data_IF_704559154538
#
_entry.id   IF_704559154538
#
_cell.length_a   1.000
_cell.length_b   1.000
_cell.length_c   1.000
_cell.angle_alpha   90.00
_cell.angle_beta   90.00
_cell.angle_gamma   90.00
#
_symmetry.space_group_name_H-M   'P 1'
#
loop_
_entity.id
_entity.type
_entity.pdbx_description
1 polymer ?
#
# COMPACT_ATOMS: atom_id res chain seq x y z
N UNK A 1 -34.39 -20.89 -6.36
CA UNK A 1 -33.53 -20.89 -5.48
C UNK A 1 -31.87 -21.33 -6.19
N UNK A 2 -31.52 -19.74 -5.25
CA UNK A 2 -30.05 -19.72 -5.65
C UNK A 2 -29.03 -19.51 -4.61
N UNK A 3 -28.58 -20.83 -4.99
CA UNK A 3 -27.31 -21.19 -4.50
C UNK A 3 -26.26 -19.51 -4.05
N UNK A 4 -25.87 -19.12 -3.13
CA UNK A 4 -24.50 -18.11 -3.20
C UNK A 4 -23.37 -18.56 -3.51
N UNK A 5 -22.65 -18.00 -4.29
CA UNK A 5 -21.83 -18.11 -4.60
C UNK A 5 -20.20 -18.69 -3.88
N UNK A 6 -20.02 -19.79 -4.18
CA UNK A 6 -18.49 -20.28 -2.84
C UNK A 6 -17.50 -19.36 -2.95
N UNK A 7 -17.08 -19.33 -2.36
CA UNK A 7 -15.30 -18.27 -2.25
C UNK A 7 -14.70 -18.10 -3.40
N UNK A 8 -14.92 -16.55 -3.87
CA UNK A 8 -14.22 -15.93 -5.25
C UNK A 8 -12.84 -16.37 -4.72
N UNK A 9 -12.12 -17.41 -6.06
CA UNK A 9 -10.41 -17.66 -6.02
C UNK A 9 -9.96 -16.65 -6.05
N UNK A 10 -8.77 -16.62 -5.52
CA UNK A 10 -7.19 -15.94 -5.24
C UNK A 10 -6.28 -16.10 -6.13
N UNK A 11 -7.07 -15.61 -7.29
CA UNK A 11 -5.64 -15.89 -8.27
C UNK A 11 -5.13 -14.46 -9.28
N UNK A 12 -4.24 -13.89 -8.67
CA UNK A 12 -3.41 -12.85 -9.12
C UNK A 12 -3.70 -11.96 -9.14
N UNK A 13 -4.22 -10.84 -8.60
CA UNK A 13 -3.98 -9.85 -8.15
C UNK A 13 -2.67 -8.76 -7.89
N UNK A 14 -2.23 -8.74 -9.25
CA UNK A 14 -0.74 -8.03 -9.14
C UNK A 14 -0.95 -6.73 -8.59
N UNK A 15 -0.93 -7.12 -6.97
CA UNK A 15 -0.97 -6.09 -6.53
C UNK A 15 0.92 -5.13 -6.50
N UNK A 16 0.99 -4.25 -7.59
CA UNK A 16 2.07 -3.68 -7.49
C UNK A 16 1.65 -2.15 -6.31
N UNK A 17 2.03 -3.34 -5.28
CA UNK A 17 2.20 -1.90 -4.24
C UNK A 17 3.30 -0.72 -3.82
N UNK A 18 4.39 -1.19 -5.14
CA UNK A 18 5.63 -0.25 -5.52
C UNK A 18 5.54 0.55 -6.74
N UNK A 19 5.87 1.94 -6.00
CA UNK A 19 5.74 2.60 -7.48
C UNK A 19 7.04 3.33 -7.40
N UNK A 20 7.99 3.63 -8.76
CA UNK A 20 8.56 4.17 -8.64
C UNK A 20 8.29 6.06 -8.67
N UNK A 21 9.54 6.56 -8.31
CA UNK A 21 10.79 6.65 -7.33
C UNK A 21 10.21 6.72 -6.14
N UNK A 22 8.86 6.73 -5.39
CA UNK A 22 8.47 6.61 -4.44
C UNK A 22 8.02 6.31 -3.19
N UNK A 23 8.04 4.82 -3.62
CA UNK A 23 7.80 3.64 -2.79
C UNK A 23 6.15 3.12 -2.24
N UNK A 24 5.90 2.85 -1.20
CA UNK A 24 4.41 1.55 -1.05
C UNK A 24 3.69 2.69 -0.55
N UNK A 25 2.20 2.07 -1.06
CA UNK A 25 1.18 2.32 -0.19
C UNK A 25 0.20 3.52 -0.85
N UNK A 26 0.57 3.35 -2.29
CA UNK A 26 -0.76 4.28 -3.17
C UNK A 26 -2.04 2.76 -3.28
N UNK A 27 -2.77 3.67 -2.88
CA UNK A 27 -4.56 2.50 -3.62
C UNK A 27 -4.69 2.17 -4.95
N UNK A 28 -4.41 0.79 -4.93
CA UNK A 28 -4.70 0.80 -6.41
C UNK A 28 -5.56 -1.13 -6.25
N UNK A 29 -6.60 -1.78 -6.80
CA UNK A 29 -6.98 -0.83 -8.18
C UNK A 29 -8.44 0.55 -7.87
N UNK A 30 -8.46 1.04 -8.45
CA UNK A 30 -9.53 1.98 -8.01
C UNK A 30 -10.88 1.28 -7.84
N UNK A 31 -11.58 0.99 -8.74
CA UNK A 31 -12.68 -0.21 -8.21
C UNK A 31 -12.27 -1.27 -8.66
N UNK A 32 -13.16 -2.19 -8.26
CA UNK A 32 -13.98 -3.61 -9.13
C UNK A 32 -15.16 -3.84 -9.98
N UNK A 33 -15.05 -4.72 -10.77
CA UNK A 33 -16.33 -4.68 -11.44
C UNK A 33 -16.41 -6.44 -11.66
N UNK A 34 -17.67 -7.30 -12.65
CA UNK A 34 -17.41 -8.00 -12.64
C UNK A 34 -16.11 -8.62 -14.02
N UNK A 35 -15.62 -9.09 -13.66
CA UNK A 35 -14.48 -10.56 -14.45
C UNK A 35 -14.18 -11.48 -14.36
N UNK A 36 -15.32 -12.48 -13.75
CA UNK A 36 -15.37 -14.03 -13.69
C UNK A 36 -16.56 -14.54 -14.19
N UNK A 37 -16.48 -15.73 -15.52
CA UNK A 37 -17.53 -16.12 -15.67
C UNK A 37 -18.17 -15.47 -17.14
N UNK A 38 -17.82 -14.26 -17.34
CA UNK A 38 -18.59 -12.86 -18.11
C UNK A 38 -18.60 -13.51 -19.54
N UNK A 39 -19.94 -13.69 -20.13
CA UNK A 39 -20.36 -13.99 -21.70
C UNK A 39 -19.92 -13.17 -22.62
N UNK A 40 -19.01 -13.38 -23.63
CA UNK A 40 -18.41 -12.05 -24.53
C UNK A 40 -19.08 -12.91 -25.45
N UNK A 41 -18.10 -12.68 -27.22
CA UNK A 41 -18.13 -12.69 -28.78
C UNK A 41 -17.28 -13.97 -29.11
N UNK A 42 -17.50 -15.05 -29.28
CA UNK A 42 -16.60 -16.12 -29.65
C UNK A 42 -15.42 -15.63 -30.45
N UNK A 43 -14.57 -16.09 -31.18
CA UNK A 43 -13.72 -15.47 -32.30
C UNK A 43 -13.99 -15.78 -33.90
N UNK A 44 -14.81 -16.63 -33.69
CA UNK A 44 -15.57 -18.03 -35.16
C UNK A 44 -17.00 -17.38 -34.96
N UNK A 45 -17.77 -17.86 -34.36
CA UNK A 45 -19.22 -17.96 -34.09
C UNK A 45 -19.29 -18.19 -32.66
N UNK A 46 -20.92 -17.82 -32.19
CA UNK A 46 -21.33 -18.06 -30.47
C UNK A 46 -20.84 -17.30 -29.47
N UNK A 47 -20.93 -17.43 -28.11
CA UNK A 47 -20.70 -17.23 -26.92
C UNK A 47 -19.64 -17.64 -26.00
N UNK A 48 -18.99 -17.46 -25.37
CA UNK A 48 -17.36 -17.46 -24.77
C UNK A 48 -17.60 -16.66 -23.44
N UNK A 49 -17.07 -17.73 -21.85
CA UNK A 49 -17.45 -17.22 -21.13
C UNK A 49 -15.85 -17.13 -20.88
N UNK A 50 -15.56 -16.01 -20.40
CA UNK A 50 -14.14 -15.42 -20.21
C UNK A 50 -13.86 -14.55 -18.41
N UNK A 51 -12.60 -14.93 -18.03
CA UNK A 51 -12.47 -14.66 -16.97
C UNK A 51 -10.88 -14.05 -17.04
N UNK A 52 -10.94 -12.61 -16.13
CA UNK A 52 -9.43 -11.92 -16.05
C UNK A 52 -9.86 -10.25 -16.18
N UNK A 53 -9.16 -9.47 -15.63
CA UNK A 53 -9.17 -8.16 -15.04
C UNK A 53 -8.95 -7.47 -16.86
N UNK A 54 -8.37 -8.55 -17.90
CA UNK A 54 -8.51 -7.65 -19.26
C UNK A 54 -9.98 -7.82 -19.41
N UNK A 55 -11.03 -8.74 -18.84
CA UNK A 55 -12.71 -8.13 -19.30
C UNK A 55 -13.46 -7.74 -18.62
N UNK A 56 -12.43 -7.25 -16.79
CA UNK A 56 -13.24 -6.50 -16.52
C UNK A 56 -12.91 -4.92 -16.83
N UNK A 57 -12.13 -4.62 -17.81
CA UNK A 57 -11.13 -3.31 -17.85
C UNK A 57 -12.51 -2.80 -19.15
N UNK A 58 -12.67 -3.65 -20.12
CA UNK A 58 -13.39 -2.66 -21.04
C UNK A 58 -14.97 -2.74 -20.59
N UNK A 59 -15.36 -3.79 -19.21
CA UNK A 59 -16.91 -3.39 -18.87
C UNK A 59 -16.37 -2.16 -18.42
N UNK A 60 -15.64 -1.55 -17.90
CA UNK A 60 -15.40 -0.35 -17.21
C UNK A 60 -15.81 0.43 -17.90
N UNK A 61 -14.82 0.23 -19.29
CA UNK A 61 -15.04 1.09 -20.12
C UNK A 61 -16.52 1.68 -20.92
N UNK A 62 -17.08 0.52 -20.98
CA UNK A 62 -18.49 0.77 -21.50
C UNK A 62 -19.42 1.64 -20.79
N UNK A 63 -19.73 0.98 -19.37
CA UNK A 63 -19.74 2.00 -18.12
C UNK A 63 -19.34 3.33 -18.34
N UNK A 64 -18.07 4.03 -18.20
CA UNK A 64 -17.64 4.90 -18.98
C UNK A 64 -18.48 5.93 -19.98
N UNK A 65 -18.31 5.14 -21.16
CA UNK A 65 -19.38 5.47 -22.58
C UNK A 65 -20.71 5.48 -22.26
N UNK A 66 -21.48 5.21 -21.54
CA UNK A 66 -22.73 5.11 -21.25
C UNK A 66 -23.06 6.13 -20.32
N UNK A 67 -22.25 6.63 -18.95
CA UNK A 67 -21.89 7.68 -18.56
C UNK A 67 -22.04 8.91 -18.79
N UNK A 68 -21.24 9.02 -19.91
CA UNK A 68 -20.61 9.97 -20.78
C UNK A 68 -22.08 10.40 -21.92
N UNK A 69 -22.75 9.54 -22.30
CA UNK A 69 -23.33 9.71 -23.21
C UNK A 69 -24.75 10.18 -22.62
N UNK A 70 -25.22 9.91 -21.47
CA UNK A 70 -26.49 10.35 -20.21
C UNK A 70 -26.02 11.65 -19.50
N UNK A 71 -25.74 11.91 -19.46
CA UNK A 71 -25.26 13.50 -18.94
C UNK A 71 -25.01 14.77 -19.96
N UNK A 72 -26.40 15.54 -18.94
CA UNK A 72 -26.69 16.36 -19.74
C UNK A 72 -25.85 18.14 -20.06
N UNK A 73 -25.03 18.00 -18.51
CA UNK A 73 -23.73 19.09 -19.07
C UNK A 73 -22.98 18.63 -18.82
N UNK A 74 -22.15 17.89 -20.51
CA UNK A 74 -21.06 17.23 -21.20
C UNK A 74 -19.57 18.40 -21.09
N UNK A 75 -19.90 19.24 -21.16
CA UNK A 75 -18.73 19.99 -20.69
C UNK A 75 -18.20 20.34 -19.33
N UNK A 76 -19.02 19.99 -18.27
CA UNK A 76 -18.57 20.28 -16.55
C UNK A 76 -17.99 18.80 -16.50
N UNK A 77 -17.58 17.67 -17.30
CA UNK A 77 -17.56 16.20 -17.35
C UNK A 77 -15.56 15.88 -18.27
N UNK A 78 -14.95 15.99 -16.87
CA UNK A 78 -13.94 15.25 -17.70
C UNK A 78 -12.99 14.34 -16.90
N UNK A 79 -12.34 13.50 -17.32
CA UNK A 79 -11.70 12.43 -16.98
C UNK A 79 -11.39 12.33 -15.03
N UNK A 80 -11.08 13.11 -14.51
CA UNK A 80 -11.37 13.12 -13.16
C UNK A 80 -12.63 13.43 -12.76
N UNK A 81 -13.62 14.41 -12.77
CA UNK A 81 -14.87 14.07 -12.67
C UNK A 81 -15.51 12.56 -12.66
N UNK A 82 -14.89 11.84 -13.51
CA UNK A 82 -15.74 10.48 -13.85
C UNK A 82 -15.26 9.81 -13.11
N UNK A 83 -14.01 9.91 -12.80
CA UNK A 83 -13.23 9.08 -11.68
C UNK A 83 -13.37 9.09 -10.28
N UNK A 84 -13.75 10.34 -10.06
CA UNK A 84 -14.58 10.78 -9.01
C UNK A 84 -15.62 10.47 -8.76
N UNK A 85 -16.63 10.48 -9.41
CA UNK A 85 -17.70 9.26 -9.78
C UNK A 85 -18.33 8.09 -9.67
N UNK A 86 -17.24 7.19 -10.31
CA UNK A 86 -17.25 6.03 -10.13
C UNK A 86 -16.38 5.86 -9.03
N UNK A 87 -15.65 6.30 -8.22
CA UNK A 87 -14.67 6.09 -7.07
C UNK A 87 -16.10 6.62 -5.58
N UNK A 88 -16.53 7.25 -5.65
CA UNK A 88 -17.37 7.80 -4.86
C UNK A 88 -18.94 6.87 -5.08
N UNK A 89 -19.30 6.14 -6.33
CA UNK A 89 -20.52 5.79 -6.41
C UNK A 89 -20.06 4.10 -5.81
N UNK A 90 -18.83 3.57 -5.71
CA UNK A 90 -18.67 2.44 -5.54
C UNK A 90 -19.68 1.52 -4.15
N UNK A 91 -19.38 0.68 -4.19
CA UNK A 91 -20.06 -0.17 -3.13
C UNK A 91 -18.90 -1.25 -2.66
N UNK A 92 -18.56 -0.98 -1.42
CA UNK A 92 -17.08 -2.17 -0.72
C UNK A 92 -17.76 -3.22 -0.63
N UNK A 93 -17.59 -4.38 -0.48
CA UNK A 93 -17.48 -5.57 -0.23
C UNK A 93 -16.94 -6.08 0.99
N UNK A 94 -17.97 -6.59 1.42
CA UNK A 94 -17.60 -7.61 2.58
C UNK A 94 -15.98 -8.12 2.83
N UNK A 95 -14.91 -8.00 3.81
CA UNK A 95 -14.00 -9.02 4.17
C UNK A 95 -12.69 -9.02 3.39
N UNK A 96 -13.02 -7.64 2.46
CA UNK A 96 -11.86 -7.52 1.19
C UNK A 96 -11.15 -6.30 1.79
N UNK A 97 -10.32 -6.08 1.78
CA UNK A 97 -9.43 -4.63 1.53
C UNK A 97 -9.22 -3.58 0.58
N UNK A 98 -8.87 -2.75 0.72
CA UNK A 98 -8.59 -1.44 -0.30
C UNK A 98 -7.76 -1.55 -1.42
N UNK A 99 -6.68 -2.61 -0.70
CA UNK A 99 -5.62 -3.16 -1.70
C UNK A 99 -6.49 -4.15 -2.92
N UNK A 100 -6.92 -4.77 -2.09
CA UNK A 100 -7.69 -5.49 -3.65
C UNK A 100 -9.18 -5.01 -4.02
N UNK A 101 -10.25 -4.60 -3.43
CA UNK A 101 -11.19 -4.07 -4.05
C UNK A 101 -11.00 -2.22 -4.56
N UNK A 102 -9.91 -1.85 -4.21
CA UNK A 102 -10.17 -0.59 -4.49
C UNK A 102 -11.19 0.16 -3.53
N UNK A 103 -11.78 1.44 -4.16
CA UNK A 103 -13.18 2.05 -3.62
C UNK A 103 -14.31 1.00 -3.46
N UNK A 104 -14.45 -0.21 -4.42
CA UNK A 104 -15.84 -1.47 -4.46
C UNK A 104 -15.53 -1.85 -5.56
N UNK A 105 -17.07 -2.69 -5.53
CA UNK A 105 -17.67 -2.34 -6.76
C UNK A 105 -18.77 -1.75 -7.24
N UNK A 106 -18.08 -1.78 -8.67
CA UNK A 106 -18.91 -0.57 -9.65
C UNK A 106 -20.14 -0.65 -9.51
N UNK A 107 -20.92 0.98 -9.03
CA UNK A 107 -22.61 0.88 -8.90
C UNK A 107 -22.57 2.30 -10.17
N UNK A 108 -23.45 1.52 -11.43
CA UNK A 108 -23.46 2.62 -12.68
C UNK A 108 -24.87 3.71 -12.22
N UNK A 109 -25.62 3.04 -11.69
CA UNK A 109 -27.08 4.12 -10.87
C UNK A 109 -26.41 5.14 -10.65
N UNK A 110 -25.39 4.66 -9.15
CA UNK A 110 -24.96 5.76 -8.00
C UNK A 110 -24.08 7.08 -8.68
N UNK A 111 -23.08 6.39 -10.01
CA UNK A 111 -22.25 7.02 -10.49
C UNK A 111 -23.02 7.55 -11.16
N UNK A 112 -24.12 7.58 -12.13
CA UNK A 112 -25.27 8.66 -12.51
C UNK A 112 -25.72 9.48 -12.23
N UNK A 113 -26.15 9.24 -10.86
CA UNK A 113 -26.98 10.11 -9.73
C UNK A 113 -25.82 11.71 -9.34
N UNK A 114 -24.56 10.90 -9.13
CA UNK A 114 -23.22 11.99 -9.14
C UNK A 114 -22.99 12.68 -9.42
N UNK A 115 -22.94 12.35 -11.12
CA UNK A 115 -22.84 12.83 -12.37
C UNK A 115 -23.54 14.01 -12.74
N UNK A 116 -25.19 13.71 -12.51
CA UNK A 116 -26.01 14.12 -13.01
C UNK A 116 -25.97 15.51 -11.97
N UNK A 117 -25.60 15.60 -10.93
CA UNK A 117 -26.00 16.78 -9.77
C UNK A 117 -24.19 16.78 -9.69
N UNK A 118 -22.79 16.84 -10.63
CA UNK A 118 -21.84 17.21 -10.15
C UNK A 118 -21.62 18.46 -10.41
N UNK A 119 -20.48 19.06 -9.20
CA UNK A 119 -19.78 20.47 -9.70
C UNK A 119 -18.37 20.00 -9.22
N UNK A 120 -17.79 21.10 -10.00
CA UNK A 120 -16.34 20.65 -10.06
C UNK A 120 -15.39 20.69 -8.79
N UNK A 121 -14.49 19.48 -8.73
CA UNK A 121 -13.84 20.17 -6.99
C UNK A 121 -12.92 19.21 -6.83
N UNK A 122 -12.37 19.42 -5.84
CA UNK A 122 -11.30 18.57 -5.73
C UNK A 122 -11.41 17.49 -4.69
N UNK A 123 -11.00 16.28 -5.29
CA UNK A 123 -11.39 15.23 -4.06
C UNK A 123 -9.86 13.87 -3.74
N UNK A 124 -9.86 13.48 -2.70
CA UNK A 124 -8.69 12.47 -1.98
C UNK A 124 -9.20 10.83 -2.62
N UNK A 125 -8.33 10.21 -2.75
CA UNK A 125 -8.41 8.77 -2.72
C UNK A 125 -6.88 8.43 -2.14
N UNK A 126 -7.53 7.71 -1.23
CA UNK A 126 -8.71 7.65 -0.34
C UNK A 126 -8.98 8.75 0.56
N UNK A 127 -10.43 8.77 1.00
CA UNK A 127 -10.88 9.88 1.22
C UNK A 127 -10.75 10.04 2.84
N UNK A 128 -10.02 8.71 3.42
CA UNK A 128 -9.73 9.48 5.04
C UNK A 128 -8.65 8.05 4.70
N UNK A 129 -8.34 8.27 6.28
CA UNK A 129 -7.47 7.62 6.55
C UNK A 129 -7.31 6.72 8.09
N UNK A 130 -7.98 5.23 8.58
CA UNK A 130 -8.44 4.39 9.67
C UNK A 130 -7.87 3.39 9.67
N UNK A 131 -6.98 3.91 10.66
CA UNK A 131 -5.92 2.33 10.76
C UNK A 131 -6.77 1.64 11.81
N UNK A 132 -8.13 2.10 12.64
CA UNK A 132 -8.57 1.03 13.36
C UNK A 132 -9.77 0.27 12.01
N UNK A 133 -9.87 0.28 11.34
CA UNK A 133 -11.23 0.06 10.28
C UNK A 133 -10.06 -1.08 9.73
N UNK A 134 -10.35 -2.44 9.70
CA UNK A 134 -10.25 -3.74 9.40
C UNK A 134 -11.48 -4.64 9.24
N UNK A 135 -11.43 -5.37 7.96
CA UNK A 135 -10.37 -5.68 6.86
C UNK A 135 -9.77 -4.52 5.43
N UNK A 136 -10.86 -3.27 5.98
CA UNK A 136 -10.62 -2.26 4.70
C UNK A 136 -9.45 -1.67 4.35
N UNK A 137 -8.83 -1.33 5.88
CA UNK A 137 -7.35 -0.69 5.49
C UNK A 137 -6.52 -1.45 5.86
N UNK A 138 -6.69 -2.59 5.64
CA UNK A 138 -5.33 -3.37 6.11
C UNK A 138 -4.74 -3.21 4.33
N UNK A 139 -3.16 -3.23 4.93
CA UNK A 139 -2.56 -3.71 6.11
C UNK A 139 -2.10 -2.72 6.77
N UNK A 140 -2.42 -1.50 7.24
CA UNK A 140 -2.18 -0.23 8.27
C UNK A 140 -3.04 -0.76 9.16
N UNK A 141 -3.78 -1.66 9.41
CA UNK A 141 -4.78 -1.63 10.11
C UNK A 141 -4.13 -2.83 11.56
N UNK A 142 -3.46 -3.49 11.12
CA UNK A 142 -3.01 -4.83 11.21
C UNK A 142 -2.26 -5.11 12.54
N UNK A 143 -1.52 -3.76 12.90
CA UNK A 143 -1.11 -3.39 13.95
C UNK A 143 -1.03 -1.83 14.28
N UNK A 144 -0.86 -1.71 15.49
CA UNK A 144 -1.03 -0.18 15.96
C UNK A 144 0.28 0.32 15.97
N UNK A 145 0.75 1.85 15.84
CA UNK A 145 1.99 2.35 15.90
C UNK A 145 2.58 2.99 17.12
N UNK A 146 4.13 2.98 17.36
CA UNK A 146 4.43 3.27 18.50
C UNK A 146 5.38 3.91 18.29
N UNK A 147 6.10 5.08 19.45
CA UNK A 147 7.31 5.84 19.30
C UNK A 147 8.27 5.56 19.05
N UNK A 148 9.44 5.69 17.97
CA UNK A 148 10.35 4.63 17.56
C UNK A 148 10.35 4.01 16.72
N UNK A 149 9.25 3.61 16.13
CA UNK A 149 8.58 2.93 14.61
C UNK A 149 8.90 3.65 13.56
N UNK A 150 9.15 2.81 12.55
CA UNK A 150 9.25 3.81 11.34
C UNK A 150 7.82 4.16 11.01
N UNK A 151 7.85 5.62 10.48
CA UNK A 151 6.64 6.17 9.88
C UNK A 151 5.48 5.38 9.39
N UNK A 152 4.58 5.18 9.25
CA UNK A 152 3.10 4.89 8.79
C UNK A 152 3.00 5.61 7.55
N UNK A 153 3.38 5.31 5.87
CA UNK A 153 3.13 5.65 5.16
C UNK A 153 1.88 5.39 3.96
N UNK A 154 1.17 6.61 3.87
CA UNK A 154 -0.16 6.49 2.90
C UNK A 154 -0.30 7.13 2.02
N UNK A 155 -0.13 6.93 0.49
CA UNK A 155 -0.01 7.82 -0.34
C UNK A 155 -1.64 8.16 -1.02
N UNK A 156 -1.93 9.15 -1.44
CA UNK A 156 -3.32 9.34 -0.97
C UNK A 156 -3.29 10.07 -2.51
N UNK A 157 -4.48 10.04 -3.64
CA UNK A 157 -4.22 10.72 -4.74
C UNK A 157 -5.38 11.83 -4.34
N UNK A 158 -4.82 12.85 -5.02
CA UNK A 158 -5.83 14.24 -5.41
C UNK A 158 -6.07 14.00 -6.69
N UNK A 159 -7.49 14.00 -6.94
CA UNK A 159 -8.13 14.33 -8.36
C UNK A 159 -8.47 16.02 -8.14
N UNK A 160 -8.49 15.81 -9.35
CA UNK A 160 -8.98 17.72 -9.40
C UNK A 160 -10.29 17.59 -10.56
N UNK A 161 -11.28 17.97 -10.66
CA UNK A 161 -12.45 17.68 -11.29
C UNK A 161 -12.88 19.05 -12.19
N UNK A 162 -11.62 20.01 -11.31
CA UNK A 162 -11.92 21.58 -11.87
C UNK A 162 -11.45 21.73 -12.85
N UNK A 163 -10.45 21.07 -13.49
CA UNK A 163 -9.57 21.52 -14.89
C UNK A 163 -8.63 20.76 -14.99
N UNK A 164 -8.19 21.00 -16.22
CA UNK A 164 -6.55 20.06 -16.70
C UNK A 164 -5.53 20.13 -15.66
N UNK A 165 -5.56 21.51 -15.49
CA UNK A 165 -3.91 22.00 -14.41
C UNK A 165 -4.95 22.28 -13.38
N UNK A 166 -3.96 22.17 -11.72
CA UNK A 166 -4.36 22.41 -10.42
C UNK A 166 -3.06 22.85 -9.87
N UNK A 167 -3.37 23.29 -8.99
CA UNK A 167 -1.97 23.93 -7.98
C UNK A 167 -2.57 23.69 -6.43
N UNK A 168 -1.98 23.80 -5.50
CA UNK A 168 -1.56 22.87 -4.12
C UNK A 168 -1.74 24.55 -3.59
N UNK A 169 -2.41 25.37 -3.46
CA UNK A 169 -2.44 27.09 -2.84
C UNK A 169 -1.37 27.01 -2.11
N UNK A 170 -1.90 26.69 -0.43
CA UNK A 170 -1.01 26.47 0.70
C UNK A 170 -0.36 25.10 0.63
N UNK A 171 0.61 24.86 1.55
CA UNK A 171 1.10 23.76 2.84
C UNK A 171 0.39 23.26 3.20
N UNK A 172 -0.26 22.38 3.12
CA UNK A 172 -1.33 21.23 3.55
C UNK A 172 -0.67 21.22 4.85
N UNK A 173 -1.37 21.51 5.74
CA UNK A 173 -0.90 21.79 7.00
C UNK A 173 -2.26 20.20 8.05
N UNK A 174 -1.19 19.83 8.98
CA UNK A 174 -1.73 18.72 10.09
C UNK A 174 -2.45 19.74 10.97
N UNK A 175 -4.05 19.34 11.39
CA UNK A 175 -4.52 20.06 12.25
C UNK A 175 -5.34 19.00 13.23
N UNK A 176 -4.16 18.82 14.39
CA UNK A 176 -4.36 17.90 15.57
C UNK A 176 -6.18 18.14 16.07
N UNK A 177 -6.93 17.47 16.38
CA UNK A 177 -8.00 17.45 17.13
C UNK A 177 -7.34 17.10 18.75
N UNK A 178 -7.29 17.97 19.21
CA UNK A 178 -6.89 18.25 20.55
C UNK A 178 -7.86 17.45 21.77
N UNK A 179 -9.25 17.24 21.38
CA UNK A 179 -10.03 16.60 22.50
C UNK A 179 -10.40 15.17 22.19
N UNK A 180 -9.25 14.65 21.13
CA UNK A 180 -8.81 13.57 20.44
C UNK A 180 -7.84 12.86 20.17
N UNK A 181 -6.90 13.61 21.12
CA UNK A 181 -5.57 13.61 21.43
C UNK A 181 -4.42 13.46 20.04
N UNK A 182 -5.15 14.49 19.21
CA UNK A 182 -4.29 14.47 18.14
C UNK A 182 -2.85 15.24 18.18
N UNK A 183 -2.60 15.34 19.67
CA UNK A 183 -1.21 15.63 19.69
C UNK A 183 -0.46 15.14 19.89
N UNK A 184 -0.59 13.31 19.79
CA UNK A 184 -0.35 12.36 19.88
C UNK A 184 0.67 12.55 18.89
N UNK A 185 0.18 12.50 17.79
CA UNK A 185 0.54 12.10 16.43
C UNK A 185 1.33 13.11 15.51
N UNK A 186 2.16 13.11 15.13
CA UNK A 186 3.51 13.74 14.21
C UNK A 186 2.90 13.47 13.25
N UNK A 187 2.65 14.44 11.92
CA UNK A 187 2.18 14.02 10.43
C UNK A 187 2.99 14.41 9.82
N UNK A 188 3.84 14.01 8.93
CA UNK A 188 4.61 14.78 7.65
C UNK A 188 3.65 14.75 6.44
N UNK A 189 4.19 15.60 5.47
CA UNK A 189 3.41 15.45 4.18
C UNK A 189 4.39 15.79 2.96
N UNK A 190 4.57 15.20 1.70
CA UNK A 190 5.03 15.43 0.88
C UNK A 190 4.41 15.43 -0.23
N UNK A 191 3.95 16.09 -1.17
CA UNK A 191 3.02 16.84 -2.25
C UNK A 191 3.38 16.91 -3.66
N UNK A 192 2.48 16.79 -4.62
CA UNK A 192 2.96 17.30 -5.71
C UNK A 192 2.12 18.88 -6.21
N UNK A 193 3.16 19.83 -6.02
CA UNK A 193 3.13 21.54 -6.21
C UNK A 193 1.84 22.06 -7.09
N UNK A 194 1.82 21.02 -8.04
CA UNK A 194 1.09 21.31 -9.34
C UNK A 194 -0.04 19.64 -9.70
N UNK A 195 -0.84 19.79 -9.84
CA UNK A 195 -1.36 18.64 -10.26
C UNK A 195 -1.45 18.47 -11.87
N UNK A 196 -1.41 17.45 -12.65
CA UNK A 196 -1.37 17.52 -14.39
C UNK A 196 -1.27 15.83 -14.55
N UNK A 197 -1.85 15.33 -15.16
CA UNK A 197 -2.95 15.66 -16.20
C UNK A 197 -4.67 15.82 -14.97
N UNK A 198 -5.13 16.80 -14.41
CA UNK A 198 -6.19 16.01 -13.53
C UNK A 198 -5.87 15.82 -11.78
N UNK A 199 -4.40 15.20 -11.76
CA UNK A 199 -4.28 14.39 -10.46
C UNK A 199 -3.03 14.59 -10.20
N UNK A 200 -2.72 14.71 -8.25
CA UNK A 200 -1.14 14.57 -8.17
C UNK A 200 -1.11 13.32 -7.21
N UNK A 201 0.26 13.40 -6.36
CA UNK A 201 0.08 12.89 -4.93
C UNK A 201 0.10 13.75 -3.53
N UNK A 202 -0.41 13.39 -2.67
CA UNK A 202 -0.11 13.44 -0.92
C UNK A 202 0.18 12.13 -0.81
N UNK A 203 1.66 12.56 -0.29
CA UNK A 203 2.21 11.51 0.84
C UNK A 203 1.95 11.70 2.02
N UNK A 204 1.33 10.86 2.92
CA UNK A 204 1.35 11.38 4.15
C UNK A 204 2.19 10.44 5.06
N UNK A 205 3.03 10.83 6.20
CA UNK A 205 3.92 9.82 6.88
C UNK A 205 3.25 9.91 7.87
N UNK A 206 3.83 9.07 8.56
CA UNK A 206 2.37 9.16 10.30
C UNK A 206 3.24 8.39 11.11
N UNK A 207 3.89 9.57 11.92
CA UNK A 207 4.65 8.92 13.33
C UNK A 207 4.01 8.77 15.04
N UNK A 208 4.27 8.52 15.65
CA UNK A 208 3.66 8.84 17.14
C UNK A 208 4.74 10.17 17.39
N UNK A 209 4.21 10.92 18.67
CA UNK A 209 4.86 11.81 19.11
C UNK A 209 5.47 11.56 20.54
N UNK A 210 6.69 12.09 20.72
CA UNK A 210 7.73 11.57 22.03
C UNK A 210 6.97 11.80 23.07
N UNK A 211 5.89 12.49 23.74
CA UNK A 211 5.19 12.24 25.08
C UNK A 211 3.98 11.33 25.26
N UNK A 212 3.81 10.34 23.52
CA UNK A 212 3.13 9.53 23.66
C UNK A 212 3.68 7.96 23.59
N UNK A 213 5.25 8.27 23.80
CA UNK A 213 6.16 6.90 24.10
C UNK A 213 5.50 5.60 25.20
N UNK A 214 5.16 6.36 26.04
CA UNK A 214 4.33 5.23 26.36
C UNK A 214 2.81 5.38 26.87
N UNK A 215 1.68 5.69 26.13
CA UNK A 215 0.76 6.59 26.43
C UNK A 215 -0.04 5.16 24.96
N UNK A 216 -1.07 4.32 25.67
CA UNK A 216 -2.08 3.61 24.48
C UNK A 216 -3.87 4.31 24.57
N UNK A 217 -3.15 4.39 23.11
CA UNK A 217 -5.44 5.41 22.74
C UNK A 217 -5.30 5.22 21.30
N UNK A 218 -6.50 6.22 20.94
CA UNK A 218 -6.66 6.73 19.35
C UNK A 218 -6.05 7.76 19.43
N UNK A 219 -5.55 8.07 18.69
CA UNK A 219 -5.43 10.22 18.42
C UNK A 219 -6.40 10.13 16.78
N UNK A 220 -6.81 11.32 16.64
CA UNK A 220 -7.57 11.93 15.11
C UNK A 220 -7.38 13.21 15.01
N UNK A 221 -7.24 13.64 13.97
CA UNK A 221 -6.87 14.79 13.43
C UNK A 221 -7.34 14.71 12.09
N UNK A 222 -6.63 15.79 11.17
CA UNK A 222 -6.79 15.50 9.39
C UNK A 222 -6.10 16.73 9.24
N UNK A 223 -5.63 16.33 7.93
CA UNK A 223 -4.77 17.30 7.03
C UNK A 223 -5.85 18.21 6.12
N UNK A 224 -5.75 19.09 6.10
CA UNK A 224 -6.60 20.19 4.60
C UNK A 224 -5.57 20.56 3.73
N UNK A 225 -5.69 20.03 2.34
CA UNK A 225 -5.97 20.83 1.65
C UNK A 225 -6.42 21.39 0.34
N UNK A 226 -5.53 22.33 -0.20
CA UNK A 226 -6.82 23.68 -0.98
C UNK A 226 -6.32 23.75 -2.27
N UNK A 227 -7.12 23.30 -2.95
CA UNK A 227 -6.49 22.63 -4.52
C UNK A 227 -7.17 24.23 -4.98
N UNK A 228 -6.51 24.66 -6.20
CA UNK A 228 -7.07 25.47 -7.44
C UNK A 228 -6.86 25.72 -8.63
N UNK A 229 -7.70 25.68 -9.42
CA UNK A 229 -7.83 25.72 -10.99
C UNK A 229 -8.46 26.87 -11.47
N UNK A 230 -7.60 27.22 -12.76
CA UNK A 230 -7.93 27.77 -13.82
C UNK A 230 -9.63 27.76 -14.35
N UNK A 231 -10.75 28.97 -13.93
CA UNK A 231 -11.85 28.64 -14.25
C UNK A 231 -11.96 28.63 -16.36
N UNK A 232 -12.66 27.47 -16.40
CA UNK A 232 -12.65 27.43 -18.32
C UNK A 232 -13.62 28.24 -18.68
N UNK A 233 -14.51 28.79 -18.06
CA UNK A 233 -15.92 29.57 -18.74
C UNK A 233 -16.52 30.76 -18.33
N UNK A 234 -15.34 31.57 -17.44
CA UNK A 234 -15.73 32.92 -17.08
C UNK A 234 -15.46 33.90 -18.41
N UNK A 235 -15.89 34.70 -18.63
CA UNK A 235 -15.41 35.71 -19.88
C UNK A 235 -14.82 37.18 -18.96
N UNK A 236 -15.22 36.83 -17.31
CA UNK A 236 -14.35 37.84 -16.55
C UNK A 236 -12.99 37.32 -16.22
N UNK A 237 -12.04 37.83 -16.64
CA UNK A 237 -10.66 37.85 -16.63
C UNK A 237 -10.67 37.93 -15.43
N UNK A 238 -9.68 35.93 -15.28
CA UNK A 238 -8.90 35.59 -14.13
C UNK A 238 -9.69 34.91 -13.32
N UNK A 239 -10.78 34.29 -13.41
CA UNK A 239 -11.47 33.83 -11.71
C UNK A 239 -10.67 32.32 -12.07
N UNK A 240 -10.13 31.52 -10.30
CA UNK A 240 -10.10 30.43 -10.36
C UNK A 240 -10.87 30.01 -9.69
N UNK A 241 -10.98 28.64 -9.81
CA UNK A 241 -12.08 27.78 -8.92
C UNK A 241 -11.21 26.72 -7.85
N UNK A 242 -11.17 27.36 -6.42
CA UNK A 242 -11.15 26.61 -5.40
C UNK A 242 -11.92 25.44 -4.66
N UNK A 243 -10.89 24.62 -4.58
CA UNK A 243 -11.80 23.64 -3.29
C UNK A 243 -10.86 23.33 -2.55
N UNK A 244 -11.17 23.33 -1.45
CA UNK A 244 -10.85 22.48 0.01
C UNK A 244 -11.13 21.26 0.40
N UNK A 245 -10.16 20.28 0.37
CA UNK A 245 -10.74 19.06 1.40
C UNK A 245 -9.92 18.42 2.06
N UNK A 246 -10.53 18.16 3.17
CA UNK A 246 -10.20 17.33 4.42
C UNK A 246 -9.99 15.92 4.02
N UNK A 247 -8.54 15.39 4.76
CA UNK A 247 -7.99 13.87 5.10
C UNK A 247 -8.49 13.88 6.54
N UNK A 248 -9.25 12.99 6.88
CA UNK A 248 -8.92 12.63 8.82
C UNK A 248 -8.10 11.68 8.50
N UNK A 249 -7.67 11.91 9.42
CA UNK A 249 -6.38 10.57 9.92
C UNK A 249 -7.00 10.10 11.14
N UNK A 250 -7.65 8.57 11.79
CA UNK A 250 -7.36 8.14 12.76
C UNK A 250 -6.23 6.87 12.79
N UNK A 251 -5.67 6.88 14.35
CA UNK A 251 -4.70 6.17 14.58
C UNK A 251 -4.99 5.55 15.82
N UNK A 252 -4.52 4.22 16.23
CA UNK A 252 -4.24 3.29 17.46
C UNK A 252 -2.63 3.79 17.53
N UNK A 253 -2.74 3.98 18.82
CA UNK A 253 -1.38 4.09 19.43
C UNK A 253 -0.59 3.42 20.85
N UNK A 254 0.09 2.14 20.56
CA UNK A 254 0.19 1.73 22.00
C UNK A 254 1.78 2.22 22.52
N UNK A 255 2.15 2.14 23.41
CA UNK A 255 3.38 1.88 24.21
C UNK A 255 4.51 1.18 23.42
N UNK A 256 5.81 1.53 23.49
CA UNK A 256 6.97 1.21 22.64
C UNK A 256 7.07 -0.49 23.08
N UNK A 257 7.03 -1.08 22.25
CA UNK A 257 7.15 -3.05 22.46
C UNK A 257 8.65 -2.88 23.13
N UNK A 258 8.72 -3.65 23.80
CA UNK A 258 10.27 -4.75 24.13
C UNK A 258 11.12 -4.91 22.35
N UNK A 259 12.32 -4.39 22.73
CA UNK A 259 13.13 -4.44 21.65
C UNK A 259 13.33 -5.83 20.72
N UNK A 260 12.99 -6.70 21.45
CA UNK A 260 13.14 -8.06 21.02
C UNK A 260 11.78 -8.55 20.41
N UNK A 261 10.62 -7.74 20.53
CA UNK A 261 9.15 -7.94 19.95
C UNK A 261 9.94 -6.90 18.24
N UNK A 262 10.33 -6.47 17.87
CA UNK A 262 10.35 -5.32 16.67
C UNK A 262 11.04 -6.24 15.52
N UNK A 263 10.76 -6.05 14.07
CA UNK A 263 11.37 -6.89 13.31
C UNK A 263 11.02 -5.90 12.22
N UNK A 264 12.81 -5.33 11.60
CA UNK A 264 12.56 -4.55 10.98
C UNK A 264 12.62 -5.55 9.43
N UNK A 265 11.73 -5.28 8.44
CA UNK A 265 12.01 -6.09 7.13
C UNK A 265 12.88 -5.22 5.68
N UNK A 266 13.32 -5.91 5.48
CA UNK A 266 14.17 -5.52 3.85
C UNK A 266 13.45 -6.20 2.92
N UNK A 267 12.85 -4.64 2.08
CA UNK A 267 11.73 -4.80 1.30
C UNK A 267 12.97 -4.69 -0.39
N UNK A 268 13.42 -5.32 -0.87
CA UNK A 268 13.58 -5.38 -2.29
C UNK A 268 13.34 -6.60 -3.13
N UNK A 269 12.20 -5.64 -4.12
CA UNK A 269 11.41 -6.87 -4.74
C UNK A 269 10.22 -7.35 -4.33
N UNK A 270 10.32 -7.69 -3.18
CA UNK A 270 8.93 -8.52 -2.47
C UNK A 270 8.69 -7.75 -1.58
N UNK A 271 6.95 -7.36 -1.42
CA UNK A 271 6.21 -6.60 -0.47
C UNK A 271 5.50 -7.72 1.03
N UNK A 272 5.78 -7.71 2.32
CA UNK A 272 5.28 -8.61 2.95
C UNK A 272 3.49 -8.53 3.40
N UNK A 273 3.13 -7.74 2.50
CA UNK A 273 1.75 -7.98 2.35
C UNK A 273 0.95 -8.87 1.02
N UNK A 274 2.13 -8.62 0.43
CA UNK A 274 1.35 -9.69 -0.76
C UNK A 274 2.47 -11.08 -0.37
N UNK A 275 3.21 -11.08 -1.18
CA UNK A 275 4.78 -12.75 -1.12
C UNK A 275 4.56 -13.01 -0.05
N UNK A 276 4.45 -12.46 1.27
CA UNK A 276 4.81 -12.89 2.88
C UNK A 276 3.93 -12.57 3.53
N UNK A 277 2.64 -12.34 3.18
CA UNK A 277 1.31 -11.90 3.83
C UNK A 277 1.19 -13.43 4.92
N UNK A 278 1.25 -14.43 4.84
CA UNK A 278 1.18 -15.50 6.04
C UNK A 278 1.97 -15.52 6.68
N UNK A 279 3.09 -15.37 6.58
CA UNK A 279 4.73 -15.03 7.16
C UNK A 279 4.55 -14.03 8.29
N UNK A 280 3.74 -12.10 7.51
CA UNK A 280 3.20 -11.35 8.05
C UNK A 280 2.32 -12.02 9.04
N UNK A 281 1.28 -12.59 8.93
CA UNK A 281 0.23 -12.75 10.05
C UNK A 281 0.95 -14.13 11.06
N UNK A 282 1.63 -14.53 10.60
CA UNK A 282 2.03 -15.22 11.47
C UNK A 282 3.23 -14.67 13.15
N UNK A 283 3.62 -14.13 12.15
CA UNK A 283 4.85 -13.34 13.36
C UNK A 283 3.91 -12.05 14.52
N UNK A 284 2.64 -11.75 13.57
CA UNK A 284 1.83 -10.66 14.24
C UNK A 284 1.11 -11.48 15.00
N UNK A 285 0.84 -12.86 14.88
CA UNK A 285 -0.21 -13.48 15.88
C UNK A 285 0.89 -14.46 17.13
N UNK A 286 2.09 -13.99 16.75
CA UNK A 286 3.18 -14.22 17.81
C UNK A 286 3.37 -13.04 19.00
N UNK A 287 2.86 -11.70 18.55
CA UNK A 287 3.38 -10.65 19.29
C UNK A 287 4.13 -9.51 18.50
N UNK A 288 4.99 -9.74 17.26
CA UNK A 288 6.27 -9.36 17.01
C UNK A 288 5.55 -7.99 15.88
N UNK A 289 5.93 -6.91 16.11
CA UNK A 289 5.45 -5.79 15.59
C UNK A 289 6.92 -5.79 13.94
N UNK A 290 5.89 -5.76 13.11
CA UNK A 290 6.93 -6.07 11.47
C UNK A 290 6.85 -4.56 10.69
N UNK A 291 8.23 -3.73 10.60
CA UNK A 291 7.73 -2.92 9.92
C UNK A 291 8.91 -3.04 8.67
N UNK A 292 8.27 -2.15 7.80
CA UNK A 292 9.17 -2.47 6.25
C UNK A 292 10.06 -0.76 6.35
N UNK A 293 11.33 -0.98 6.13
CA UNK A 293 12.38 -0.52 5.93
C UNK A 293 11.93 0.90 4.78
N UNK A 294 11.74 1.74 4.66
CA UNK A 294 11.65 2.44 3.48
C UNK A 294 12.76 3.88 3.22
N UNK A 295 14.54 3.09 3.59
CA UNK A 295 15.45 4.03 3.29
C UNK A 295 16.38 2.93 3.22
N UNK A 296 17.41 3.40 3.01
CA UNK A 296 18.65 2.80 2.81
C UNK A 296 19.15 1.92 4.12
N UNK A 297 19.92 1.05 4.29
CA UNK A 297 20.60 0.22 5.05
C UNK A 297 21.33 1.23 6.67
N UNK A 298 21.98 1.90 5.66
CA UNK A 298 22.99 3.35 6.21
C UNK A 298 22.11 4.21 7.12
N UNK A 299 20.76 4.25 6.95
CA UNK A 299 20.11 5.25 7.70
C UNK A 299 19.15 5.07 8.65
N UNK A 300 18.79 3.72 8.80
CA UNK A 300 18.11 3.21 9.87
C UNK A 300 18.99 3.22 11.21
N UNK A 301 18.22 3.96 12.55
CA UNK A 301 18.62 3.23 13.68
C UNK A 301 18.31 1.95 14.48
N UNK A 302 19.47 1.04 14.15
CA UNK A 302 19.35 -0.51 14.52
C UNK A 302 19.04 -0.55 16.00
N UNK A 303 19.66 0.55 17.25
CA UNK A 303 19.31 0.51 18.93
C UNK A 303 17.57 -0.06 18.78
N UNK A 304 16.92 0.53 17.64
CA UNK A 304 15.57 0.68 18.03
C UNK A 304 14.73 -0.81 17.90
N UNK A 305 15.43 -1.99 16.58
CA UNK A 305 14.85 -3.10 16.64
C UNK A 305 15.73 -4.28 17.09
N UNK A 306 14.86 -5.32 17.51
CA UNK A 306 15.62 -6.42 17.79
C UNK A 306 16.16 -7.55 16.59
N UNK A 307 15.36 -6.89 15.57
CA UNK A 307 15.70 -8.42 14.21
C UNK A 307 15.63 -7.20 13.08
N UNK A 308 16.72 -7.65 12.16
CA UNK A 308 16.54 -7.18 10.48
C UNK A 308 16.49 -8.86 9.85
N UNK A 309 15.31 -8.51 9.10
CA UNK A 309 14.57 -9.47 8.26
C UNK A 309 15.00 -9.41 7.01
N UNK A 310 16.05 -9.92 6.22
CA UNK A 310 16.57 -9.51 4.70
C UNK A 310 15.82 -10.82 3.48
N UNK A 311 15.18 -10.37 2.95
CA UNK A 311 14.28 -11.53 2.40
C UNK A 311 14.68 -11.11 1.09
N UNK A 312 15.08 -12.11 0.02
CA UNK A 312 14.72 -12.53 -1.36
C UNK A 312 15.36 -10.86 -1.69
N UNK A 313 16.71 -10.54 -1.58
CA UNK A 313 17.52 -9.33 -2.13
C UNK A 313 17.84 -9.57 -3.07
N UNK A 314 17.04 -8.82 -3.94
CA UNK A 314 17.11 -9.05 -5.30
C UNK A 314 19.02 -7.94 -6.10
N UNK A 315 19.28 -7.73 -4.82
CA UNK A 315 20.86 -6.36 -5.13
C UNK A 315 21.77 -6.56 -4.15
N UNK A 316 23.09 -6.56 -4.82
CA UNK A 316 24.48 -6.63 -4.02
C UNK A 316 24.47 -4.96 -2.83
N UNK A 317 24.61 -5.77 -1.91
CA UNK A 317 24.91 -4.53 -0.78
C UNK A 317 26.04 -3.84 -1.20
N UNK A 318 26.16 -2.40 -1.17
CA UNK A 318 27.28 -1.60 -1.36
C UNK A 318 28.28 -1.71 0.27
N UNK A 319 29.18 -2.07 0.24
CA UNK A 319 30.71 -2.23 0.94
C UNK A 319 30.41 -1.16 2.47
N UNK A 320 29.42 -0.01 2.47
CA UNK A 320 29.06 0.70 3.19
C UNK A 320 27.82 0.47 4.34
N UNK A 321 27.13 -0.78 3.65
CA UNK A 321 25.53 -0.92 3.97
C UNK A 321 25.91 -2.23 5.12
N UNK A 322 27.57 -2.97 4.31
CA UNK A 322 27.72 -4.09 4.66
C UNK A 322 28.75 -3.92 6.46
N UNK A 323 29.61 -2.63 5.98
CA UNK A 323 30.09 -2.57 7.29
C UNK A 323 29.16 -1.51 8.07
N UNK A 324 28.20 -1.08 8.21
CA UNK A 324 27.24 -0.54 8.78
C UNK A 324 26.12 -1.77 9.57
N UNK A 325 25.76 -2.61 8.66
CA UNK A 325 24.82 -4.01 9.13
C UNK A 325 26.10 -5.22 10.05
N UNK A 326 27.29 -4.44 10.14
CA UNK A 326 28.41 -5.92 11.09
C UNK A 326 28.08 -5.06 12.02
N UNK A 327 28.62 -3.57 11.79
CA UNK A 327 28.33 -2.79 13.45
C UNK A 327 27.36 -2.74 14.39
N UNK A 328 25.83 -2.79 13.12
CA UNK A 328 24.86 -3.02 14.04
C UNK A 328 24.43 -4.18 14.54
N UNK A 329 25.22 -5.50 14.36
CA UNK A 329 24.84 -6.63 14.64
C UNK A 329 26.40 -6.98 16.11
N UNK A 330 27.21 -6.62 16.11
CA UNK A 330 28.28 -6.19 17.15
C UNK A 330 27.19 -5.38 18.12
N UNK A 331 26.55 -4.57 18.29
CA UNK A 331 25.93 -3.64 18.87
C UNK A 331 24.39 -4.31 19.37
N UNK A 332 24.29 -5.87 18.55
CA UNK A 332 23.14 -6.33 19.18
C UNK A 332 22.16 -6.38 18.28
N UNK A 333 22.30 -5.90 17.31
CA UNK A 333 20.62 -6.54 16.27
C UNK A 333 20.96 -7.82 15.86
N UNK A 334 19.90 -8.35 15.94
CA UNK A 334 19.90 -9.91 15.26
C UNK A 334 19.84 -10.05 13.73
N UNK A 335 20.12 -10.71 12.77
CA UNK A 335 19.79 -10.48 11.43
C UNK A 335 19.47 -12.23 10.92
N UNK A 336 18.59 -12.14 10.36
CA UNK A 336 18.12 -13.25 9.89
C UNK A 336 18.14 -13.01 8.15
N UNK A 337 18.56 -13.72 6.85
CA UNK A 337 18.60 -13.37 5.85
C UNK A 337 18.08 -14.93 5.45
N UNK A 338 17.02 -15.22 4.46
CA UNK A 338 16.15 -15.71 3.79
C UNK A 338 16.74 -15.19 2.10
N UNK A 339 17.24 -15.99 1.89
CA UNK A 339 17.97 -15.88 0.33
C UNK A 339 17.80 -17.30 -0.22
N UNK A 340 17.34 -17.06 -1.32
CA UNK A 340 17.06 -17.86 -2.57
C UNK A 340 18.60 -17.99 -3.47
N UNK A 341 19.29 -18.75 -4.02
CA UNK A 341 20.79 -18.87 -4.04
C UNK A 341 21.02 -17.82 -5.72
N UNK A 342 21.94 -16.79 -5.14
CA UNK A 342 23.03 -16.06 -6.52
C UNK A 342 24.26 -16.88 -6.62
N UNK A 343 24.02 -17.95 -8.03
CA UNK A 343 25.43 -17.96 -8.06
C UNK A 343 25.65 -17.56 -9.65
N UNK A 344 26.39 -16.44 -9.66
CA UNK A 344 26.84 -16.01 -10.91
C UNK A 344 27.36 -16.58 -11.72
N UNK A 345 28.62 -17.54 -11.28
CA UNK A 345 28.93 -18.77 -12.41
C UNK A 345 27.47 -19.38 -12.98
N UNK A 346 26.87 -20.21 -12.29
CA UNK A 346 25.56 -21.33 -12.84
C UNK A 346 24.75 -19.86 -13.80
N UNK A 347 24.43 -19.01 -13.05
CA UNK A 347 23.77 -17.86 -14.13
C UNK A 347 24.18 -17.82 -15.69
N UNK A 348 25.63 -17.45 -15.48
CA UNK A 348 26.49 -17.29 -16.90
C UNK A 348 26.36 -18.60 -17.83
N UNK A 349 26.15 -19.59 -17.00
CA UNK A 349 25.96 -21.20 -17.85
C UNK A 349 24.51 -21.42 -18.23
N UNK A 350 23.28 -20.53 -17.68
CA UNK A 350 21.69 -20.88 -17.91
C UNK A 350 21.30 -19.40 -18.87
N UNK A 351 21.82 -19.07 -19.35
CA UNK A 351 22.03 -17.83 -20.63
C UNK A 351 21.55 -18.62 -21.70
N UNK A 352 20.08 -18.87 -21.71
CA UNK A 352 19.62 -19.11 -22.89
C UNK A 352 18.65 -18.61 -23.76
N UNK A 353 19.07 -18.04 -25.23
CA UNK A 353 18.74 -16.91 -26.36
C UNK A 353 16.95 -16.98 -26.61
N UNK A 354 16.23 -16.35 -25.78
CA UNK A 354 14.65 -16.05 -26.23
C UNK A 354 14.48 -16.19 -27.84
N UNK A 355 14.61 -16.25 -28.91
CA UNK A 355 13.97 -15.99 -29.98
C UNK A 355 12.93 -15.04 -30.42
N UNK A 356 11.90 -15.18 -29.73
CA UNK A 356 11.33 -14.33 -29.72
C UNK A 356 10.79 -12.35 -29.32
N UNK A 357 12.16 -12.42 -27.90
CA UNK A 357 11.70 -10.62 -27.12
C UNK A 357 12.92 -10.55 -27.91
N UNK A 358 14.35 -10.89 -28.32
CA UNK A 358 15.66 -10.38 -28.50
C UNK A 358 16.46 -9.55 -27.26
N UNK A 359 15.65 -10.20 -26.26
CA UNK A 359 16.33 -10.08 -24.61
C UNK A 359 16.67 -10.80 -24.02
N UNK A 360 17.27 -11.29 -23.15
CA UNK A 360 17.57 -12.06 -22.13
C UNK A 360 16.21 -11.92 -20.77
N UNK A 361 15.16 -12.80 -20.91
CA UNK A 361 14.49 -12.84 -19.96
C UNK A 361 14.43 -14.50 -18.99
N UNK A 362 14.55 -14.35 -17.76
CA UNK A 362 14.56 -15.68 -16.76
C UNK A 362 12.56 -15.71 -16.73
N UNK A 363 12.82 -17.21 -16.60
CA UNK A 363 11.40 -17.85 -16.25
C UNK A 363 11.48 -18.71 -15.37
N UNK A 364 10.92 -19.44 -14.94
CA UNK A 364 10.35 -20.55 -14.18
C UNK A 364 10.70 -20.26 -12.76
N UNK A 365 9.35 -20.88 -11.37
CA UNK A 365 10.20 -21.55 -10.39
C UNK A 365 10.41 -23.13 -10.62
N UNK A 366 10.19 -24.33 -10.08
CA UNK A 366 9.83 -24.32 -8.64
C UNK A 366 10.80 -24.54 -7.77
N UNK A 367 10.30 -24.30 -6.20
CA UNK A 367 10.86 -24.25 -4.79
C UNK A 367 12.23 -25.05 -5.01
N UNK A 368 13.29 -24.72 -4.00
CA UNK A 368 13.62 -25.96 -3.32
C UNK A 368 14.53 -25.31 -2.69
N UNK A 369 14.17 -24.80 -1.11
CA UNK A 369 14.68 -24.62 -0.21
C UNK A 369 15.91 -25.24 0.66
N UNK A 370 17.26 -25.15 0.63
CA UNK A 370 18.33 -25.37 1.05
C UNK A 370 18.71 -24.59 2.64
N UNK A 371 18.43 -24.52 3.75
CA UNK A 371 18.77 -24.38 4.63
C UNK A 371 20.18 -24.16 4.90
N UNK A 372 21.54 -23.53 5.16
CA UNK A 372 22.86 -23.49 5.49
C UNK A 372 22.47 -23.14 6.77
N UNK A 373 22.25 -23.84 7.99
CA UNK A 373 22.77 -23.35 9.27
C UNK A 373 24.16 -23.87 9.10
N UNK A 374 25.58 -22.86 9.13
CA UNK A 374 26.39 -22.84 9.79
C UNK A 374 26.70 -22.72 11.11
N UNK A 375 27.39 -22.79 11.89
CA UNK A 375 27.20 -22.71 13.42
C UNK A 375 28.02 -21.65 13.43
N UNK A 376 27.78 -20.91 14.98
CA UNK A 376 28.66 -20.53 15.67
C UNK A 376 28.35 -19.46 16.63
N UNK A 377 27.90 -19.94 17.94
CA UNK A 377 27.30 -18.98 18.88
C UNK A 377 25.98 -19.25 19.61
N UNK A 378 25.67 -20.04 20.19
CA UNK A 378 24.38 -19.82 21.46
C UNK A 378 25.27 -19.75 22.57
N UNK A 379 25.39 -18.42 23.08
CA UNK A 379 25.78 -18.73 24.67
C UNK A 379 25.25 -17.16 24.87
N UNK A 380 24.63 -16.28 26.00
CA UNK A 380 24.34 -16.78 26.98
C UNK A 380 22.98 -16.24 28.29
N UNK A 381 22.02 -17.07 28.53
CA UNK A 381 21.00 -16.28 29.16
C UNK A 381 21.66 -16.60 30.82
N UNK A 382 21.71 -15.91 31.44
CA UNK A 382 22.43 -16.16 33.23
C UNK A 382 22.13 -17.23 33.58
N UNK A 383 23.12 -17.98 34.40
CA UNK A 383 22.68 -19.25 34.99
C UNK A 383 22.01 -18.99 36.20
N UNK A 384 20.88 -19.58 36.68
CA UNK A 384 20.46 -20.09 37.64
C UNK A 384 19.26 -20.71 37.70
N UNK A 385 18.87 -21.99 37.94
CA UNK A 385 17.72 -22.82 38.21
C UNK A 385 17.28 -24.05 37.05
N UNK A 386 17.95 -24.65 37.62
CA UNK A 386 17.49 -26.27 37.13
C UNK A 386 17.23 -26.91 35.75
N UNK A 387 17.50 -28.10 35.33
CA UNK A 387 17.29 -28.73 34.05
C UNK A 387 16.13 -29.60 34.40
N UNK A 388 15.27 -29.35 33.75
CA UNK A 388 14.37 -29.71 32.72
C UNK A 388 13.28 -29.14 31.88
N UNK A 389 13.47 -29.09 30.42
CA UNK A 389 12.52 -29.06 29.37
C UNK A 389 13.45 -28.94 28.20
N UNK A 390 13.35 -29.79 27.16
CA UNK A 390 14.25 -30.06 25.73
C UNK A 390 12.97 -29.13 25.19
N UNK A 391 14.62 -28.55 24.48
CA UNK A 391 13.89 -27.43 23.02
C UNK A 391 13.66 -28.86 21.94
N UNK A 392 12.52 -28.41 21.28
CA UNK A 392 11.50 -28.72 20.08
C UNK A 392 12.45 -27.68 19.24
N UNK A 393 12.79 -28.43 17.97
CA UNK A 393 13.11 -28.17 16.62
C UNK A 393 11.70 -28.17 15.65
N UNK A 394 11.53 -27.05 15.20
CA UNK A 394 10.60 -26.54 14.21
C UNK A 394 11.08 -27.03 13.11
N UNK A 395 10.94 -28.78 12.65
CA UNK A 395 10.86 -29.21 11.16
C UNK A 395 9.85 -30.48 11.01
N UNK A 396 8.86 -29.91 10.97
CA UNK A 396 7.49 -30.64 10.16
C UNK A 396 7.05 -29.72 10.06
N UNK A 397 6.87 -28.83 8.75
CA UNK A 397 5.63 -28.20 8.44
C UNK A 397 6.06 -27.81 6.82
#
# INVERSE_FOLDING_TARGET
>A
MFEAPRRLPSHHLYLSVQELPGGYGRVKPDIVTYGSGVRGSGMKEGCRSLSGTSVASPVVAGAVTLLASTVLNRELVNPASMKQALIASARRLPGVNMFEQGHGKLDLIRAYQILNSYRPQASLSPSYIDLTECPYMWPYCSQPIYYGGMPTIVNVTILNGMGVTGRIVDKPIWQPYLPQNGDHIDVAVSYSPVLWPWAGYLAVSISVAKKAASWEGIAQGHVMVTVASPAENDSEVGGELTSTVKLPIKVKIVPTPPRSKRVLWDQNGDHIHTNFRDMYQHLRSMGYFVEVLGAPITCFDASQYGTLLMVDSEEEYFPEEITKLRRDIDNGLSLIVFSDWYNTSVMRKVKFYDENTRGAASNFGPHDIKIKLAPICAAAVPTSLGPNYPIRSFTEL
#
